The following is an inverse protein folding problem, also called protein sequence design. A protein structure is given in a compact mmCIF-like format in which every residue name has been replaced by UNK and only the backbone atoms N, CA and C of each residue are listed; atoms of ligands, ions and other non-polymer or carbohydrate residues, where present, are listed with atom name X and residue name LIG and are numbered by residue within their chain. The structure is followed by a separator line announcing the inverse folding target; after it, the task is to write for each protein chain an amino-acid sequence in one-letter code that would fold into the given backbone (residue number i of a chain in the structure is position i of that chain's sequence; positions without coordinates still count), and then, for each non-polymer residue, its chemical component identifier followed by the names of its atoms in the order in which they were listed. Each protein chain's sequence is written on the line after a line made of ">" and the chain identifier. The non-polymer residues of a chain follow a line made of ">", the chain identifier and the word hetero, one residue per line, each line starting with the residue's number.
data_IF_606972386052
#
_entry.id   IF_606972386052
#
_cell.length_a   1.000
_cell.length_b   1.000
_cell.length_c   1.000
_cell.angle_alpha   90.00
_cell.angle_beta   90.00
_cell.angle_gamma   90.00
#
_symmetry.space_group_name_H-M   'P 1'
#
loop_
_entity.id
_entity.type
_entity.pdbx_description
1 polymer ?
#
# COMPACT_ATOMS: atom_id res chain seq x y z
N UNK A 1 -3.71 -7.22 -25.90
CA UNK A 1 -4.00 -8.35 -27.21
C UNK A 1 -3.19 -9.53 -26.72
N UNK A 2 -3.90 -10.81 -27.25
CA UNK A 2 -4.24 -11.63 -25.89
C UNK A 2 -4.08 -13.55 -26.78
N UNK A 3 -3.74 -13.39 -28.21
CA UNK A 3 -3.79 -14.71 -29.06
C UNK A 3 -2.44 -14.87 -29.43
N UNK A 4 -1.68 -14.62 -28.95
CA UNK A 4 -0.15 -14.69 -29.86
C UNK A 4 0.99 -15.76 -28.58
N UNK A 5 0.84 -16.31 -27.99
CA UNK A 5 1.50 -17.44 -26.83
C UNK A 5 1.55 -18.90 -27.01
N UNK A 6 2.30 -19.52 -27.15
CA UNK A 6 2.84 -20.85 -27.58
C UNK A 6 2.67 -21.44 -26.73
N UNK A 7 2.02 -22.82 -26.86
CA UNK A 7 1.47 -23.66 -25.52
C UNK A 7 3.42 -23.41 -24.84
N UNK A 8 3.20 -23.35 -23.74
CA UNK A 8 4.81 -23.90 -23.25
C UNK A 8 5.84 -22.23 -22.99
N UNK A 9 5.54 -21.00 -23.82
CA UNK A 9 6.09 -19.95 -23.66
C UNK A 9 6.25 -19.41 -22.94
N UNK A 10 7.45 -18.95 -22.34
CA UNK A 10 7.31 -18.69 -20.64
C UNK A 10 7.66 -17.12 -20.88
N UNK A 11 7.02 -15.52 -20.74
CA UNK A 11 7.20 -14.73 -21.15
C UNK A 11 8.01 -13.53 -19.97
N UNK A 12 9.41 -12.82 -20.15
CA UNK A 12 9.90 -12.65 -19.07
C UNK A 12 9.52 -10.91 -18.78
N UNK A 13 9.31 -10.52 -18.16
CA UNK A 13 9.44 -9.28 -17.44
C UNK A 13 9.75 -8.62 -16.05
N UNK A 14 10.68 -7.11 -16.13
CA UNK A 14 11.43 -6.88 -15.06
C UNK A 14 10.45 -5.67 -14.39
N UNK A 15 10.56 -5.90 -13.06
CA UNK A 15 9.73 -4.77 -12.52
C UNK A 15 10.88 -4.05 -11.66
N UNK A 16 10.94 -2.71 -12.06
CA UNK A 16 12.18 -1.57 -11.68
C UNK A 16 11.64 -0.67 -10.47
N UNK A 17 9.93 -0.54 -10.58
CA UNK A 17 8.96 0.19 -9.40
C UNK A 17 9.28 -0.58 -7.98
N UNK A 18 9.96 0.25 -6.84
CA UNK A 18 9.67 0.45 -5.45
C UNK A 18 8.22 -0.47 -5.04
N UNK A 19 6.81 0.30 -5.68
CA UNK A 19 5.74 -0.47 -5.36
C UNK A 19 4.89 -0.57 -7.07
N UNK A 20 4.12 -1.17 -7.16
CA UNK A 20 3.06 -1.52 -8.09
C UNK A 20 1.99 -2.59 -8.27
N UNK A 21 1.54 -2.82 -9.28
CA UNK A 21 0.06 -3.75 -9.60
C UNK A 21 0.80 -4.75 -11.06
N UNK A 22 0.22 -5.61 -10.77
CA UNK A 22 0.45 -6.59 -12.02
C UNK A 22 -0.93 -6.82 -11.96
N UNK A 23 -1.85 -6.63 -13.29
CA UNK A 23 -2.94 -7.57 -13.85
C UNK A 23 -2.54 -8.34 -15.54
N UNK A 24 -3.08 -9.80 -14.84
CA UNK A 24 -2.87 -10.72 -16.37
C UNK A 24 -4.04 -11.23 -16.23
N UNK A 25 -4.64 -10.60 -17.54
CA UNK A 25 -5.89 -10.86 -18.30
C UNK A 25 -6.05 -12.27 -19.00
N UNK A 26 -7.15 -13.12 -18.90
CA UNK A 26 -6.80 -14.62 -18.77
C UNK A 26 -5.52 -14.99 -19.42
N UNK A 27 -5.28 -15.43 -18.39
CA UNK A 27 -3.64 -16.11 -17.71
C UNK A 27 -3.73 -17.51 -18.61
N UNK A 28 -2.55 -17.35 -19.66
CA UNK A 28 -2.02 -18.83 -20.91
C UNK A 28 -0.49 -19.07 -20.36
N UNK A 29 -0.21 -20.00 -20.28
CA UNK A 29 1.21 -20.39 -20.11
C UNK A 29 2.03 -19.93 -18.86
N UNK A 30 2.89 -19.38 -18.90
CA UNK A 30 3.32 -18.76 -17.75
C UNK A 30 4.19 -17.13 -17.94
N UNK A 31 4.05 -16.35 -17.13
CA UNK A 31 5.23 -14.76 -16.49
C UNK A 31 6.76 -15.55 -15.45
N UNK A 32 7.46 -14.99 -15.53
CA UNK A 32 8.37 -14.93 -14.83
C UNK A 32 9.08 -13.43 -14.79
N UNK A 33 8.62 -12.82 -13.62
CA UNK A 33 8.73 -11.33 -13.45
C UNK A 33 10.23 -11.47 -12.53
N UNK A 34 11.54 -10.79 -12.82
CA UNK A 34 12.35 -10.62 -12.29
C UNK A 34 12.07 -9.09 -11.38
N UNK A 35 12.78 -9.50 -9.96
CA UNK A 35 12.78 -8.49 -9.13
C UNK A 35 13.90 -7.43 -9.27
N UNK A 36 14.00 -6.05 -9.87
CA UNK A 36 15.27 -5.67 -10.08
C UNK A 36 15.02 -3.94 -9.73
N UNK A 37 14.70 -3.62 -8.24
CA UNK A 37 14.59 -2.64 -7.53
C UNK A 37 15.80 -1.41 -8.06
N UNK A 38 15.56 -0.19 -8.41
CA UNK A 38 16.18 1.00 -8.39
C UNK A 38 16.86 1.13 -6.73
N UNK A 39 17.79 0.89 -6.21
CA UNK A 39 18.29 1.05 -5.10
C UNK A 39 19.57 1.72 -5.34
N UNK A 40 19.19 3.51 -4.45
CA UNK A 40 20.27 3.96 -4.44
C UNK A 40 21.52 3.39 -4.12
N UNK A 41 22.70 4.19 -4.48
CA UNK A 41 24.12 3.53 -4.45
C UNK A 41 24.49 3.79 -2.99
N UNK A 42 24.28 2.03 -2.45
CA UNK A 42 25.25 2.04 -0.63
C UNK A 42 26.16 3.18 -0.63
N UNK A 43 25.77 4.14 0.59
CA UNK A 43 26.63 4.66 1.14
C UNK A 43 27.71 3.78 1.81
N UNK A 44 28.79 3.74 1.47
CA UNK A 44 29.80 2.85 2.64
C UNK A 44 28.98 1.96 3.47
N UNK A 45 29.31 0.36 3.30
CA UNK A 45 29.17 -0.43 4.48
C UNK A 45 29.43 0.44 5.96
N UNK A 46 28.38 0.69 6.91
CA UNK A 46 29.03 1.50 8.22
C UNK A 46 29.56 -0.10 8.70
N UNK A 47 30.28 0.17 9.52
CA UNK A 47 30.99 -1.32 10.01
C UNK A 47 30.33 -1.35 11.31
N UNK A 48 29.75 -2.67 10.99
CA UNK A 48 28.81 -3.78 12.17
C UNK A 48 27.59 -3.39 11.83
N UNK A 49 27.04 -2.86 10.65
CA UNK A 49 25.64 -3.26 10.10
C UNK A 49 25.23 -4.70 8.91
N UNK A 50 24.45 -5.62 9.74
CA UNK A 50 24.19 -6.48 8.65
C UNK A 50 24.09 -6.37 6.86
N UNK A 51 24.48 -7.19 6.29
CA UNK A 51 24.14 -6.43 5.01
C UNK A 51 22.67 -6.55 4.65
N UNK A 52 22.19 -5.34 3.62
CA UNK A 52 21.02 -5.04 3.50
C UNK A 52 20.24 -5.85 3.19
N UNK A 53 18.92 -6.53 3.72
CA UNK A 53 18.22 -7.17 2.66
C UNK A 53 17.01 -5.98 1.97
N UNK A 54 16.53 -6.98 0.82
CA UNK A 54 15.98 -6.19 0.31
C UNK A 54 14.25 -7.11 0.56
N UNK A 55 13.24 -6.58 1.34
CA UNK A 55 12.23 -7.26 1.67
C UNK A 55 10.75 -7.17 0.44
N UNK A 56 10.49 -7.95 -0.27
CA UNK A 56 9.10 -8.12 -1.24
C UNK A 56 8.06 -8.50 -0.76
N UNK A 57 6.85 -7.90 -0.38
CA UNK A 57 5.41 -7.99 -0.24
C UNK A 57 4.18 -8.23 -1.46
N UNK A 58 3.78 -9.10 -1.55
CA UNK A 58 2.86 -9.20 -2.00
C UNK A 58 1.56 -9.68 -2.13
N UNK A 59 0.49 -8.70 -2.06
CA UNK A 59 -0.92 -8.94 -2.01
C UNK A 59 -1.85 -9.47 -2.96
N UNK A 60 -2.19 -10.62 -3.11
CA UNK A 60 -3.54 -10.52 -4.08
C UNK A 60 -4.50 -9.34 -3.92
N UNK A 61 -5.15 -9.40 -5.38
CA UNK A 61 -6.69 -8.83 -5.26
C UNK A 61 -7.75 -9.57 -5.22
N UNK A 62 -8.52 -9.09 -4.38
CA UNK A 62 -10.04 -10.29 -4.49
C UNK A 62 -10.30 -11.18 -5.68
N UNK A 63 -9.81 -10.45 -6.89
CA UNK A 63 -10.15 -11.51 -8.05
C UNK A 63 -9.55 -12.24 -8.63
N UNK A 64 -7.87 -12.26 -7.94
CA UNK A 64 -6.84 -12.99 -8.30
C UNK A 64 -7.13 -14.74 -8.59
N UNK A 65 -7.07 -14.74 -9.65
CA UNK A 65 -7.32 -15.99 -10.31
C UNK A 65 -7.32 -16.87 -11.36
N UNK A 66 -6.87 -18.22 -11.50
CA UNK A 66 -6.44 -18.86 -13.45
C UNK A 66 -4.84 -18.78 -12.45
N UNK A 67 -4.31 -18.44 -11.79
CA UNK A 67 -2.91 -18.64 -11.80
C UNK A 67 -2.15 -18.98 -10.65
N UNK A 68 -1.46 -19.48 -10.11
CA UNK A 68 -0.65 -19.69 -9.11
C UNK A 68 0.57 -18.70 -9.06
N UNK A 69 1.09 -18.56 -8.52
CA UNK A 69 2.65 -17.52 -7.93
C UNK A 69 3.77 -18.17 -6.96
N UNK A 70 4.68 -18.06 -7.61
CA UNK A 70 6.06 -19.10 -7.04
C UNK A 70 6.92 -17.90 -7.13
N UNK A 71 7.97 -18.19 -5.89
CA UNK A 71 8.98 -17.43 -5.53
C UNK A 71 9.95 -18.60 -6.00
N UNK A 72 10.74 -17.68 -6.93
CA UNK A 72 11.93 -18.47 -8.09
C UNK A 72 13.50 -18.02 -7.38
N UNK A 73 13.77 -19.26 -6.54
CA UNK A 73 15.16 -19.09 -5.97
C UNK A 73 16.29 -20.00 -5.71
N UNK A 74 17.72 -19.72 -6.75
CA UNK A 74 18.09 -20.55 -7.27
C UNK A 74 17.62 -21.95 -7.97
N UNK A 75 16.64 -21.44 -9.01
CA UNK A 75 16.34 -22.68 -9.95
C UNK A 75 15.02 -23.46 -9.26
N UNK A 76 14.53 -23.26 -7.73
CA UNK A 76 13.75 -23.85 -6.57
C UNK A 76 12.63 -22.68 -7.15
N UNK A 77 11.01 -23.40 -7.26
CA UNK A 77 9.99 -22.88 -7.37
C UNK A 77 9.27 -22.92 -5.99
N UNK A 78 9.43 -22.06 -5.07
CA UNK A 78 8.81 -22.26 -3.76
C UNK A 78 6.80 -21.50 -4.06
N UNK A 79 5.48 -22.20 -3.46
CA UNK A 79 4.56 -21.53 -3.94
C UNK A 79 4.12 -20.16 -3.00
N UNK A 80 3.41 -19.02 -3.61
CA UNK A 80 3.54 -17.93 -2.58
C UNK A 80 2.38 -17.69 -2.31
N UNK A 81 1.19 -17.63 -3.73
CA UNK A 81 -0.01 -17.78 -3.81
C UNK A 81 -0.47 -18.53 -4.27
N UNK A 82 -1.23 -19.57 -4.04
CA UNK A 82 -2.08 -20.42 -4.45
C UNK A 82 -3.19 -19.88 -5.21
N UNK A 83 -3.91 -21.02 -6.15
CA UNK A 83 -5.13 -20.13 -7.11
C UNK A 83 -6.45 -19.87 -5.81
N UNK A 84 -6.85 -18.51 -6.55
CA UNK A 84 -7.81 -17.54 -5.01
C UNK A 84 -7.21 -18.13 -3.96
N UNK A 85 -6.27 -17.45 -3.64
CA UNK A 85 -5.65 -16.80 -2.29
C UNK A 85 -6.42 -15.94 -1.09
N UNK A 86 -6.44 -16.14 -0.11
CA UNK A 86 -6.50 -15.35 0.77
C UNK A 86 -6.24 -13.65 0.94
N UNK A 87 -6.78 -12.74 0.90
CA UNK A 87 -6.57 -11.39 0.54
C UNK A 87 -5.41 -10.96 1.41
N UNK A 88 -4.56 -11.48 2.01
CA UNK A 88 -2.92 -11.59 2.70
C UNK A 88 -1.89 -11.37 2.31
N UNK A 89 -1.22 -10.15 2.45
CA UNK A 89 -0.22 -9.91 2.12
C UNK A 89 0.86 -11.67 2.15
N UNK A 90 2.07 -11.52 1.59
CA UNK A 90 2.95 -12.16 1.59
C UNK A 90 4.44 -11.85 1.58
N UNK A 91 5.05 -12.00 2.85
CA UNK A 91 7.08 -11.11 2.46
C UNK A 91 7.74 -12.27 2.31
N UNK A 92 8.76 -12.01 1.85
CA UNK A 92 9.98 -12.70 1.62
C UNK A 92 10.95 -11.81 1.28
N UNK A 93 12.44 -11.71 1.91
CA UNK A 93 13.40 -11.52 1.94
C UNK A 93 14.57 -12.01 1.27
N UNK A 94 15.65 -11.36 0.55
CA UNK A 94 16.55 -11.60 -0.11
C UNK A 94 17.77 -11.13 -0.01
N UNK A 95 18.97 -10.97 -0.15
CA UNK A 95 20.07 -10.51 -0.14
C UNK A 95 20.65 -9.91 -1.68
N UNK A 96 20.93 -8.80 -1.75
CA UNK A 96 21.27 -8.08 -3.57
C UNK A 96 21.72 -9.07 -4.26
N UNK A 97 22.46 -9.67 -4.24
CA UNK A 97 23.21 -10.71 -4.76
C UNK A 97 22.49 -11.62 -5.34
N UNK A 98 21.10 -12.08 -4.44
CA UNK A 98 20.75 -13.26 -4.77
C UNK A 98 19.98 -12.88 -5.81
N UNK A 99 19.55 -13.78 -7.05
CA UNK A 99 19.43 -13.89 -8.11
C UNK A 99 17.48 -14.51 -7.88
N UNK A 100 16.64 -13.65 -7.59
CA UNK A 100 15.57 -13.93 -7.15
C UNK A 100 14.17 -13.74 -8.43
N UNK A 101 12.70 -14.25 -8.57
CA UNK A 101 11.99 -13.63 -9.47
C UNK A 101 10.88 -14.37 -8.98
N UNK A 102 9.79 -14.11 -9.27
CA UNK A 102 8.36 -14.33 -9.35
C UNK A 102 7.97 -15.07 -10.52
N UNK A 103 7.52 -16.48 -10.68
CA UNK A 103 7.06 -16.84 -11.71
C UNK A 103 5.60 -17.37 -11.32
N UNK A 104 4.90 -16.77 -12.27
CA UNK A 104 3.45 -16.70 -12.52
C UNK A 104 3.02 -18.17 -13.56
N UNK A 105 2.27 -18.82 -13.07
CA UNK A 105 1.50 -19.94 -13.61
C UNK A 105 0.47 -19.91 -13.90
N UNK A 106 -0.11 -20.41 -15.13
CA UNK A 106 -1.79 -20.13 -15.05
C UNK A 106 -1.94 -21.62 -15.19
N UNK A 107 -3.43 -21.50 -14.65
CA UNK A 107 -3.92 -23.37 -14.30
C UNK A 107 -4.75 -23.52 -15.32
N UNK A 108 -4.61 -24.47 -16.04
CA UNK A 108 -5.20 -24.86 -17.37
C UNK A 108 -6.84 -25.08 -16.76
N UNK A 109 -7.18 -24.65 -17.23
CA UNK A 109 -9.38 -24.74 -17.48
C UNK A 109 -9.82 -24.75 -18.58
N UNK A 110 -10.76 -25.61 -19.04
CA UNK A 110 -11.64 -25.73 -19.95
C UNK A 110 -12.71 -24.97 -20.61
N UNK A 111 -12.90 -23.93 -19.69
CA UNK A 111 -13.85 -22.96 -20.64
C UNK A 111 -13.40 -21.59 -20.66
N UNK A 112 -13.96 -20.61 -21.11
CA UNK A 112 -13.93 -19.48 -21.67
C UNK A 112 -13.93 -18.27 -20.67
N UNK A 113 -13.99 -18.75 -19.60
CA UNK A 113 -14.65 -17.42 -18.42
C UNK A 113 -13.17 -16.24 -18.11
N UNK A 114 -13.84 -15.67 -17.72
CA UNK A 114 -13.05 -14.41 -17.61
C UNK A 114 -12.02 -14.50 -16.25
N UNK A 115 -10.49 -14.84 -16.42
CA UNK A 115 -10.31 -15.38 -15.10
C UNK A 115 -9.04 -13.96 -15.39
N UNK A 116 -9.47 -12.94 -14.17
CA UNK A 116 -7.74 -12.34 -13.98
C UNK A 116 -7.13 -12.69 -12.75
N UNK A 117 -5.48 -12.68 -12.85
CA UNK A 117 -4.73 -13.12 -11.95
C UNK A 117 -3.67 -11.35 -11.59
N UNK A 118 -4.39 -11.41 -10.81
CA UNK A 118 -4.15 -9.30 -10.40
C UNK A 118 -3.61 -9.69 -8.73
N UNK A 119 -2.64 -8.76 -8.80
CA UNK A 119 -1.71 -8.85 -7.29
C UNK A 119 -1.05 -7.34 -7.18
N UNK A 120 -0.96 -6.44 -6.26
CA UNK A 120 0.04 -5.45 -6.03
C UNK A 120 1.32 -6.05 -4.79
N UNK A 121 2.55 -5.45 -5.15
CA UNK A 121 3.60 -5.42 -5.07
C UNK A 121 4.10 -4.43 -3.94
N UNK A 122 5.00 -4.67 -3.05
CA UNK A 122 6.09 -3.42 -2.44
C UNK A 122 6.83 -4.11 -2.43
N UNK A 123 8.17 -3.07 -2.62
CA UNK A 123 9.67 -3.86 -2.54
C UNK A 123 10.38 -2.93 -1.16
N UNK A 124 10.58 -3.33 -0.45
CA UNK A 124 11.34 -2.33 0.85
C UNK A 124 13.24 -2.78 0.68
N UNK A 125 13.76 -2.18 1.11
CA UNK A 125 15.38 -2.26 1.61
C UNK A 125 15.76 -1.87 2.85
N UNK A 126 16.36 -2.06 4.13
CA UNK A 126 17.00 -1.85 4.99
C UNK A 126 17.41 -0.23 5.11
N UNK A 127 17.58 -0.11 4.10
CA UNK A 127 17.89 1.98 3.59
C UNK A 127 16.39 2.60 3.95
N UNK A 128 15.69 2.06 3.49
CA UNK A 128 14.06 2.74 2.88
C UNK A 128 13.14 2.40 4.45
N UNK A 129 14.05 2.99 5.91
CA UNK A 129 13.25 3.11 6.99
C UNK A 129 12.09 4.51 6.28
N UNK A 130 10.90 4.27 5.37
CA UNK A 130 10.11 5.05 5.70
C UNK A 130 9.72 4.96 7.56
N UNK A 131 9.32 5.45 7.93
CA UNK A 131 8.63 5.53 9.78
C UNK A 131 7.49 4.16 9.09
N UNK A 132 8.22 3.14 10.15
CA UNK A 132 7.43 1.59 9.97
C UNK A 132 6.36 1.78 9.18
N UNK A 133 5.58 0.84 8.04
CA UNK A 133 4.73 0.67 8.31
C UNK A 133 4.01 0.01 9.47
N UNK A 134 2.77 0.37 10.03
CA UNK A 134 2.66 -0.14 11.35
C UNK A 134 1.42 -1.62 10.50
N UNK A 135 2.78 -2.36 9.79
CA UNK A 135 2.63 -3.81 9.68
C UNK A 135 3.56 -4.06 10.54
N UNK A 136 2.84 -4.63 12.26
CA UNK A 136 3.80 -5.94 13.01
C UNK A 136 5.11 -4.83 13.67
N UNK A 137 5.58 -3.89 13.31
CA UNK A 137 7.15 -3.26 14.01
C UNK A 137 7.06 -1.97 14.82
N UNK A 138 5.73 -1.25 14.66
CA UNK A 138 5.41 -0.46 16.02
C UNK A 138 4.64 -0.84 16.90
N UNK A 139 5.25 -1.21 18.35
CA UNK A 139 4.32 -2.00 19.22
C UNK A 139 2.96 -1.94 19.46
N UNK A 140 2.41 -2.59 20.00
CA UNK A 140 0.89 -2.68 19.54
C UNK A 140 0.43 -1.20 20.46
N UNK A 141 0.80 -0.61 21.23
CA UNK A 141 0.39 0.76 21.96
C UNK A 141 0.71 1.76 21.02
N UNK A 142 1.52 2.03 20.10
CA UNK A 142 1.60 3.27 19.33
C UNK A 142 0.18 3.45 18.49
N UNK A 143 0.10 2.52 17.62
CA UNK A 143 -0.51 2.63 16.18
C UNK A 143 -1.74 3.56 16.16
N UNK A 144 -2.56 3.09 17.51
CA UNK A 144 -4.30 4.00 18.10
C UNK A 144 -4.25 4.83 18.98
N UNK A 145 -2.76 5.53 19.56
CA UNK A 145 -2.97 6.58 20.27
C UNK A 145 -3.63 8.12 19.31
N UNK A 146 -3.86 9.27 19.91
CA UNK A 146 -3.88 10.10 19.32
C UNK A 146 -2.82 10.63 18.95
N UNK A 147 -2.70 11.19 17.82
CA UNK A 147 -1.20 11.99 17.45
C UNK A 147 -1.24 13.59 18.05
N UNK A 148 0.11 13.76 18.42
CA UNK A 148 0.44 15.07 19.35
C UNK A 148 0.71 16.08 17.76
N UNK A 149 0.78 17.41 18.65
CA UNK A 149 0.46 18.76 17.80
C UNK A 149 2.13 18.57 16.89
N UNK A 150 3.09 18.07 16.87
CA UNK A 150 4.05 17.68 16.22
C UNK A 150 3.59 16.70 15.48
N UNK A 151 3.41 15.34 15.35
CA UNK A 151 3.09 14.31 14.61
C UNK A 151 2.21 14.78 13.74
N UNK A 152 0.99 15.48 13.67
CA UNK A 152 0.25 16.57 13.06
C UNK A 152 0.66 17.27 12.24
N UNK A 153 1.58 17.75 12.66
CA UNK A 153 2.15 18.84 11.45
C UNK A 153 3.14 18.40 10.41
N UNK A 154 3.93 17.39 11.19
CA UNK A 154 4.89 16.36 10.21
C UNK A 154 4.28 15.66 9.15
N UNK A 155 2.53 14.98 9.60
CA UNK A 155 2.16 14.08 8.99
C UNK A 155 1.46 15.02 7.66
N UNK A 156 1.03 15.88 8.27
CA UNK A 156 0.54 16.94 6.35
C UNK A 156 1.78 17.13 5.65
N UNK A 157 2.74 17.31 5.87
CA UNK A 157 4.21 17.31 4.63
C UNK A 157 4.39 15.86 4.31
N UNK A 158 4.78 15.06 4.78
CA UNK A 158 5.34 13.67 4.46
C UNK A 158 4.13 12.46 3.74
N UNK A 159 2.55 12.80 4.54
CA UNK A 159 1.82 11.79 3.84
C UNK A 159 1.23 11.58 2.70
N UNK A 160 1.10 9.98 2.31
CA UNK A 160 0.70 10.18 0.71
C UNK A 160 -0.27 10.94 0.38
N UNK A 161 -1.40 11.04 1.64
CA UNK A 161 -2.63 11.78 1.08
C UNK A 161 -2.89 12.55 2.19
N UNK A 162 -3.25 13.68 2.01
CA UNK A 162 -3.86 14.97 3.48
C UNK A 162 -5.25 15.38 2.47
N UNK A 163 -6.60 15.20 3.60
CA UNK A 163 -8.36 15.43 2.76
C UNK A 163 -8.70 15.72 4.37
N UNK A 164 -9.18 17.06 3.51
CA UNK A 164 -10.63 17.26 4.71
C UNK A 164 -11.63 17.36 4.62
N UNK A 165 -12.53 16.01 5.36
CA UNK A 165 -13.99 15.42 5.06
C UNK A 165 -14.39 14.86 6.08
N UNK A 166 -15.34 14.37 6.00
CA UNK A 166 -16.41 13.83 7.18
C UNK A 166 -16.68 12.23 6.84
N UNK A 167 -16.80 11.61 8.38
CA UNK A 167 -17.03 9.96 8.17
C UNK A 167 -18.21 10.08 7.47
N UNK A 168 -18.67 8.87 6.75
CA UNK A 168 -19.39 8.71 6.46
C UNK A 168 -20.43 7.17 6.99
N UNK A 169 -19.63 6.20 6.95
CA UNK A 169 -19.94 4.88 7.54
C UNK A 169 -18.34 4.60 8.13
N UNK A 170 -18.40 3.25 8.92
CA UNK A 170 -17.07 2.70 9.29
C UNK A 170 -17.70 1.14 9.62
N UNK A 171 -17.31 0.20 8.67
CA UNK A 171 -17.25 -0.87 8.89
C UNK A 171 -16.24 -1.50 9.83
N UNK A 172 -16.15 -2.89 9.49
CA UNK A 172 -15.46 -3.95 9.99
C UNK A 172 -15.28 -5.22 9.36
N UNK A 173 -13.80 -5.03 9.25
CA UNK A 173 -13.65 -6.89 8.63
C UNK A 173 -12.53 -7.46 9.61
N UNK A 174 -13.50 -8.33 10.37
CA UNK A 174 -12.59 -9.55 11.31
C UNK A 174 -11.77 -10.45 11.09
N UNK A 175 -11.74 -10.55 9.65
CA UNK A 175 -10.81 -11.41 9.43
C UNK A 175 -9.28 -10.73 9.02
N UNK A 176 -9.41 -9.24 8.06
CA UNK A 176 -8.34 -8.85 8.22
C UNK A 176 -7.81 -8.13 9.36
N UNK A 177 -8.81 -8.29 10.60
CA UNK A 177 -8.41 -7.41 11.61
C UNK A 177 -8.16 -5.58 11.52
N UNK A 178 -9.15 -5.61 10.48
CA UNK A 178 -9.35 -4.18 9.54
C UNK A 178 -10.44 -3.18 10.01
N UNK A 179 -10.32 -1.93 10.26
CA UNK A 179 -11.67 -0.99 9.93
C UNK A 179 -11.42 -0.03 9.21
N UNK A 180 -12.43 -0.30 8.25
CA UNK A 180 -12.79 0.41 6.60
C UNK A 180 -13.44 1.82 7.54
N UNK A 181 -12.93 2.98 6.83
CA UNK A 181 -13.34 4.44 7.11
C UNK A 181 -13.96 4.84 5.85
N UNK A 182 -15.54 5.15 5.77
CA UNK A 182 -15.99 5.68 4.44
C UNK A 182 -15.68 7.09 4.50
N UNK A 183 -14.63 8.16 3.92
CA UNK A 183 -15.10 9.52 4.39
C UNK A 183 -15.67 9.94 2.80
N UNK A 184 -16.03 11.27 2.87
CA UNK A 184 -16.73 12.40 2.28
C UNK A 184 -15.57 13.32 2.31
N UNK A 185 -14.28 13.24 1.14
CA UNK A 185 -13.97 14.59 0.67
C UNK A 185 -14.77 15.75 0.53
N UNK A 186 -14.33 16.81 1.35
CA UNK A 186 -14.94 18.17 1.15
C UNK A 186 -13.43 18.94 0.32
N UNK A 187 -12.36 18.56 0.51
CA UNK A 187 -10.91 19.07 -0.42
C UNK A 187 -9.89 17.89 0.00
N UNK A 188 -9.38 18.14 -0.86
CA UNK A 188 -8.42 17.15 -1.36
C UNK A 188 -6.91 17.75 -1.41
N UNK A 189 -6.31 18.00 -0.62
CA UNK A 189 -4.65 18.97 -0.01
C UNK A 189 -3.80 18.02 -1.21
N UNK A 190 -3.60 16.88 -0.71
CA UNK A 190 -2.46 15.80 -1.64
C UNK A 190 -3.51 14.30 -1.70
N UNK A 191 -3.27 13.76 -2.81
CA UNK A 191 -3.32 12.22 -3.04
C UNK A 191 -2.38 11.49 -3.88
N UNK A 192 -1.38 10.80 -3.67
CA UNK A 192 -0.35 10.30 -4.60
C UNK A 192 -1.04 9.27 -5.79
N UNK A 193 -2.15 8.82 -5.26
CA UNK A 193 -2.86 8.18 -6.19
C UNK A 193 -4.23 8.68 -5.99
N UNK A 194 -5.28 8.25 -7.34
CA UNK A 194 -7.04 9.05 -7.10
C UNK A 194 -7.50 8.12 -6.33
N UNK A 195 -7.62 8.45 -5.05
CA UNK A 195 -8.13 7.64 -3.59
C UNK A 195 -9.18 7.88 -3.30
N UNK A 196 -9.38 9.22 -3.74
CA UNK A 196 -10.62 10.11 -3.35
C UNK A 196 -11.25 10.27 -4.98
N UNK A 197 -12.32 9.69 -5.44
CA UNK A 197 -12.63 10.29 -6.81
C UNK A 197 -14.14 10.47 -6.37
N UNK A 198 -14.69 11.73 -7.38
CA UNK A 198 -16.04 11.82 -7.51
C UNK A 198 -16.84 10.64 -8.67
N UNK A 199 -17.91 10.04 -8.21
CA UNK A 199 -18.83 8.92 -8.83
C UNK A 199 -19.20 9.61 -10.13
N UNK A 200 -18.70 10.34 -11.11
CA UNK A 200 -19.62 10.20 -12.32
C UNK A 200 -21.09 11.16 -12.47
N UNK A 201 -21.75 11.61 -11.16
CA UNK A 201 -22.37 12.68 -10.85
C UNK A 201 -22.23 13.66 -10.12
N UNK A 202 -22.76 14.81 -10.27
CA UNK A 202 -22.17 16.01 -9.02
C UNK A 202 -22.47 15.67 -7.53
N UNK A 203 -21.80 15.11 -7.47
CA UNK A 203 -20.92 14.50 -6.05
C UNK A 203 -19.60 14.78 -5.28
N UNK A 204 -19.71 14.91 -3.77
CA UNK A 204 -18.33 15.16 -3.53
C UNK A 204 -17.58 13.69 -3.33
N UNK A 205 -16.33 13.84 -3.47
CA UNK A 205 -15.39 12.79 -3.75
C UNK A 205 -15.29 11.91 -2.89
N UNK A 206 -15.22 10.52 -2.80
CA UNK A 206 -15.67 9.49 -1.62
C UNK A 206 -14.52 8.84 -2.27
N UNK A 207 -13.95 8.18 -0.59
CA UNK A 207 -12.69 7.17 -0.84
C UNK A 207 -13.14 5.73 0.67
N UNK A 208 -12.42 5.18 0.82
CA UNK A 208 -11.96 4.55 1.97
C UNK A 208 -10.56 4.22 2.75
N UNK A 209 -10.08 4.55 4.01
CA UNK A 209 -9.30 4.68 4.84
C UNK A 209 -8.91 3.56 5.31
N UNK A 210 -7.97 2.84 5.87
CA UNK A 210 -8.41 1.45 6.73
C UNK A 210 -7.55 1.74 7.94
N UNK A 211 -7.67 0.96 9.13
CA UNK A 211 -6.87 1.26 10.35
C UNK A 211 -7.00 -0.06 10.87
N UNK A 212 -6.23 -0.49 11.59
CA UNK A 212 -6.32 -1.52 12.86
C UNK A 212 -7.95 -1.49 13.50
N UNK A 213 -8.62 -2.52 13.33
CA UNK A 213 -9.36 -3.02 13.83
C UNK A 213 -9.62 -2.39 15.69
N UNK A 214 -8.43 -2.75 16.19
CA UNK A 214 -8.24 -2.57 17.54
C UNK A 214 -8.09 -1.05 18.12
N UNK A 215 -8.16 0.00 16.93
CA UNK A 215 -8.07 1.21 17.52
C UNK A 215 -9.80 1.52 17.44
N UNK A 216 -10.86 0.79 17.35
CA UNK A 216 -11.94 1.00 17.91
C UNK A 216 -13.07 2.14 17.81
N UNK A 217 -12.37 2.54 15.86
CA UNK A 217 -13.27 3.55 15.23
C UNK A 217 -14.41 3.98 15.27
N UNK A 218 -14.73 4.78 15.56
CA UNK A 218 -16.51 5.61 15.71
C UNK A 218 -16.78 6.13 14.78
N UNK A 219 -18.39 6.03 14.04
CA UNK A 219 -18.84 6.97 13.17
C UNK A 219 -18.78 8.03 14.23
N UNK A 220 -18.72 9.40 14.23
CA UNK A 220 -18.68 10.48 14.51
C UNK A 220 -19.02 11.73 13.47
N UNK A 221 -19.55 13.07 13.93
CA UNK A 221 -20.10 14.01 13.84
C UNK A 221 -18.60 14.59 13.52
N UNK A 222 -18.53 15.64 12.22
CA UNK A 222 -17.57 16.34 12.47
C UNK A 222 -16.59 16.78 10.89
N UNK A 223 -15.55 17.40 10.92
CA UNK A 223 -14.93 17.62 9.47
C UNK A 223 -13.51 17.27 10.41
N UNK A 224 -13.06 16.52 9.66
CA UNK A 224 -11.36 15.95 9.68
C UNK A 224 -10.34 16.04 8.97
N UNK A 225 -9.30 16.63 9.13
CA UNK A 225 -8.05 15.75 8.56
C UNK A 225 -7.72 15.01 8.45
N UNK A 226 -7.66 13.82 7.86
CA UNK A 226 -7.68 12.63 7.26
C UNK A 226 -5.77 12.99 6.57
N UNK A 227 -4.68 12.25 7.26
CA UNK A 227 -3.51 11.97 6.83
C UNK A 227 -2.94 10.73 7.08
N UNK A 228 -2.10 9.80 5.69
CA UNK A 228 -1.81 8.58 6.12
C UNK A 228 -0.89 8.17 4.86
N UNK A 229 -0.47 6.87 4.74
CA UNK A 229 0.60 6.44 3.60
C UNK A 229 -0.56 5.37 2.79
N UNK A 230 -0.07 5.24 1.65
CA UNK A 230 -0.76 4.01 0.91
C UNK A 230 0.12 2.87 1.47
N UNK A 231 -0.87 1.84 1.38
CA UNK A 231 0.33 0.28 1.72
C UNK A 231 -0.54 -0.46 0.65
N UNK A 232 -0.43 -0.96 -0.87
CA UNK A 232 -0.22 -1.76 -1.69
C UNK A 232 -1.60 -1.22 -2.27
N UNK A 233 -1.73 0.37 -2.42
CA UNK A 233 -2.93 1.24 -3.15
C UNK A 233 -3.73 1.45 -2.03
N UNK A 234 -3.90 0.99 -0.86
CA UNK A 234 -5.29 1.31 0.09
C UNK A 234 -4.47 2.42 0.61
N UNK A 235 -5.59 3.49 1.18
CA UNK A 235 -5.30 4.00 1.90
C UNK A 235 -5.38 3.52 3.72
N UNK A 236 -3.98 3.92 4.17
CA UNK A 236 -4.12 3.58 5.84
C UNK A 236 -3.74 4.64 6.62
N UNK A 237 -4.85 4.80 7.64
CA UNK A 237 -4.83 5.92 8.38
C UNK A 237 -3.52 6.10 8.90
N UNK A 238 -2.80 7.47 9.06
CA UNK A 238 -1.93 7.89 10.41
C UNK A 238 -2.70 8.64 11.61
N UNK A 239 -2.58 9.71 10.79
CA UNK A 239 -3.23 10.95 11.77
C UNK A 239 -4.95 11.55 11.54
N UNK A 240 -6.05 11.53 12.14
CA UNK A 240 -7.53 12.11 12.06
C UNK A 240 -7.67 13.04 13.23
N UNK A 241 -6.83 14.15 13.24
CA UNK A 241 -7.32 15.41 14.20
C UNK A 241 -8.79 16.06 13.53
N UNK A 242 -9.90 17.06 14.61
CA UNK A 242 -10.66 17.71 14.09
C UNK A 242 -10.16 19.23 13.33
N UNK A 243 -10.74 19.08 12.34
CA UNK A 243 -9.82 19.94 11.08
C UNK A 243 -9.63 21.96 12.63
N UNK A 244 -10.71 21.92 13.39
CA UNK A 244 -10.78 22.83 14.02
C UNK A 244 -9.46 22.99 14.49
N UNK A 245 -8.80 21.83 15.95
CA UNK A 245 -7.92 21.23 16.23
C UNK A 245 -6.42 21.53 15.64
N UNK A 246 -6.60 21.17 14.30
CA UNK A 246 -5.71 21.05 13.50
C UNK A 246 -5.50 22.70 13.06
N UNK A 247 -6.14 23.81 12.92
CA UNK A 247 -6.25 24.70 12.55
C UNK A 247 -5.56 25.56 13.51
N UNK A 248 -6.11 25.45 14.69
CA UNK A 248 -5.19 26.06 15.97
C UNK A 248 -3.95 25.65 16.42
N UNK A 249 -3.34 24.36 16.11
CA UNK A 249 -1.84 24.41 15.95
C UNK A 249 -1.48 24.40 15.30
N UNK A 250 -1.64 24.60 14.04
CA UNK A 250 -0.79 24.91 12.32
C UNK A 250 -0.94 26.62 12.54
N UNK A 251 -1.73 27.78 13.48
CA UNK A 251 -1.73 28.65 13.39
C UNK A 251 -0.64 29.22 14.43
N UNK A 252 -0.68 27.92 14.94
CA UNK A 252 0.34 28.69 17.01
C UNK A 252 1.84 27.88 16.05
N UNK A 253 1.79 27.02 15.25
CA UNK A 253 3.14 26.85 14.78
C UNK A 253 3.52 27.79 13.61
N UNK A 254 2.56 28.40 12.87
CA UNK A 254 3.05 29.29 11.71
C UNK A 254 3.72 31.01 12.90
N UNK A 255 3.04 31.38 13.56
CA UNK A 255 3.33 32.36 14.33
C UNK A 255 4.57 32.38 15.09
N UNK A 256 5.05 31.27 15.72
CA UNK A 256 6.44 31.10 16.18
C UNK A 256 7.52 30.11 15.09
N UNK A 257 7.27 30.20 13.65
CA UNK A 257 7.93 30.03 12.76
C UNK A 257 8.69 28.60 12.97
N UNK A 258 7.55 27.11 13.08
CA UNK A 258 8.13 25.95 13.53
C UNK A 258 7.08 25.51 12.85
N UNK A 259 6.70 25.66 11.66
CA UNK A 259 5.92 24.85 11.07
C UNK A 259 6.43 24.01 9.91
N UNK A 260 6.40 22.88 9.50
CA UNK A 260 7.58 22.05 9.19
C UNK A 260 7.37 22.18 7.21
N UNK A 261 6.47 22.59 6.91
CA UNK A 261 6.05 22.80 5.81
C UNK A 261 4.82 23.95 6.00
N UNK A 262 4.89 24.22 4.87
CA UNK A 262 3.58 25.58 3.81
C UNK A 262 2.07 24.82 3.70
N UNK A 263 1.32 24.93 4.69
CA UNK A 263 -0.28 23.94 4.16
C UNK A 263 -1.45 25.27 3.71
N UNK A 264 -1.97 25.42 2.62
CA UNK A 264 -3.13 26.16 2.70
C UNK A 264 -4.32 25.42 3.89
N UNK A 265 -4.90 26.53 4.84
CA UNK A 265 -5.32 26.49 5.77
C UNK A 265 -6.30 27.43 5.27
N UNK A 266 -7.49 27.06 4.67
CA UNK A 266 -8.94 27.82 4.21
C UNK A 266 -9.76 27.17 5.09
#
# INVERSE_FOLDING_TARGET
>A
SGLSQEAGSVEQLSLHCAEGSLEWLYPTGALRLRLAPRLPPTSAAVKGRSPPHITACIKPTGTFRGAQLYLEREGVLELLLPEAPRPHARCFSWLPQEKVALFLQATPHPDISRRIAAFRYELRGDWLARPALPTASLGAEGACRPCNDTEILMAICTSDFVIRGSIRSVSNDAELQESIIGVSATRIHRQKFPLFQAGGRPGRPVGSIRTPLRCGVKPGPGTFLFTGWLHFGEAWLSCAPRYRDFQRIYEGAQRTHQNPCEFPVD
#
